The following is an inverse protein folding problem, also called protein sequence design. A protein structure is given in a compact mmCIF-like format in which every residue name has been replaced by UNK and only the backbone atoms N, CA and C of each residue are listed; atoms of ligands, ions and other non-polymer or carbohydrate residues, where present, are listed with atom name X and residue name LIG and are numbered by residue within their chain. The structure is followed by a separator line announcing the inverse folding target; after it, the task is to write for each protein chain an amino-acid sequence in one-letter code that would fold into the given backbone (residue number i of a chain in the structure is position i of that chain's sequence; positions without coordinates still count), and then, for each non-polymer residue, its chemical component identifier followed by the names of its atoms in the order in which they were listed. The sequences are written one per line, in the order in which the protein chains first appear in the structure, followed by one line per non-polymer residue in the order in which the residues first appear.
data_IF_005243192114
#
_entry.id   IF_005243192114
#
_cell.length_a   1.000
_cell.length_b   1.000
_cell.length_c   1.000
_cell.angle_alpha   90.00
_cell.angle_beta   90.00
_cell.angle_gamma   90.00
#
_symmetry.space_group_name_H-M   'P 1'
#
loop_
_entity.id
_entity.type
_entity.pdbx_description
1 polymer ?
#
# COMPACT_ATOMS: atom_id res chain seq x y z
N UNK A 1 10.38 -15.56 1.72
CA UNK A 1 10.49 -14.29 2.05
C UNK A 1 9.52 -13.39 1.51
N UNK A 2 8.88 -12.45 1.78
CA UNK A 2 7.77 -11.90 1.35
C UNK A 2 8.33 -10.12 1.20
N UNK A 3 9.34 -10.25 2.39
CA UNK A 3 9.44 -8.39 2.73
C UNK A 3 10.22 -7.81 1.46
N UNK A 4 11.21 -8.93 1.04
CA UNK A 4 11.56 -8.07 -0.24
C UNK A 4 10.82 -8.45 -1.92
N UNK A 5 9.96 -9.02 -1.69
CA UNK A 5 9.05 -9.44 -2.27
C UNK A 5 7.69 -8.30 -2.81
N UNK A 6 7.92 -7.42 -1.65
CA UNK A 6 6.69 -6.69 -1.85
C UNK A 6 7.15 -5.40 -1.41
N UNK A 7 6.55 -3.88 -1.39
CA UNK A 7 6.46 -2.71 -0.86
C UNK A 7 5.36 -2.09 -0.33
N UNK A 8 4.76 -1.09 -0.02
CA UNK A 8 3.95 -0.48 0.56
C UNK A 8 3.92 0.70 -0.33
N UNK A 9 2.30 1.23 -0.83
CA UNK A 9 1.88 2.10 -1.14
C UNK A 9 1.10 3.18 -0.34
N UNK A 10 0.95 4.36 -0.64
CA UNK A 10 -0.49 5.34 -0.06
C UNK A 10 -0.80 5.85 -1.06
N UNK A 11 -2.19 6.03 -0.79
CA UNK A 11 -3.13 6.45 -2.05
C UNK A 11 -4.19 7.04 -1.10
N UNK A 12 -4.68 8.21 -1.59
CA UNK A 12 -5.40 9.16 -1.39
C UNK A 12 -6.53 9.52 -2.20
N UNK A 13 -8.18 9.79 -1.26
CA UNK A 13 -9.12 9.96 -1.80
C UNK A 13 -9.41 11.03 -1.24
N UNK A 14 -10.94 12.02 -1.68
CA UNK A 14 -11.19 12.93 -1.46
C UNK A 14 -12.62 12.77 -1.63
N UNK A 15 -13.61 13.36 -0.65
CA UNK A 15 -15.22 13.49 -1.29
C UNK A 15 -15.58 14.48 -1.30
N UNK A 16 -16.00 15.10 -2.85
CA UNK A 16 -16.55 16.13 -3.12
C UNK A 16 -18.06 16.39 -3.22
N UNK A 17 -18.79 17.27 -2.25
CA UNK A 17 -20.31 17.12 -2.28
C UNK A 17 -21.07 17.62 -3.90
N UNK A 18 -21.97 17.09 -3.83
CA UNK A 18 -22.92 17.65 -4.95
C UNK A 18 -21.80 17.56 -6.20
N UNK A 19 -20.94 16.61 -6.10
CA UNK A 19 -20.06 17.06 -7.74
C UNK A 19 -20.82 16.33 -8.83
N UNK A 20 -20.34 16.62 -10.07
CA UNK A 20 -20.82 15.62 -11.14
C UNK A 20 -21.51 14.22 -11.10
N UNK A 21 -22.94 13.77 -11.14
CA UNK A 21 -22.81 12.42 -11.45
C UNK A 21 -22.09 11.69 -12.80
N UNK A 22 -21.21 11.02 -13.00
CA UNK A 22 -20.56 9.92 -13.52
C UNK A 22 -21.15 9.07 -13.78
N UNK A 23 -21.34 8.02 -15.20
CA UNK A 23 -22.14 6.71 -15.44
C UNK A 23 -20.42 5.82 -15.61
N UNK A 24 -20.43 5.57 -14.19
CA UNK A 24 -19.35 4.41 -14.09
C UNK A 24 -17.85 4.91 -13.33
N UNK A 25 -16.92 4.04 -13.27
CA UNK A 25 -15.85 4.25 -12.46
C UNK A 25 -14.33 4.10 -13.28
N UNK A 26 -14.25 5.32 -13.62
CA UNK A 26 -12.70 6.17 -14.54
C UNK A 26 -11.32 5.61 -13.60
N UNK A 27 -10.53 5.15 -13.90
CA UNK A 27 -9.19 5.31 -13.47
C UNK A 27 -8.44 5.45 -14.88
N UNK A 28 -7.06 6.46 -14.52
CA UNK A 28 -6.74 6.88 -15.40
C UNK A 28 -5.15 5.66 -16.08
N UNK A 29 -4.45 5.55 -16.84
CA UNK A 29 -3.38 4.79 -17.26
C UNK A 29 -1.97 5.42 -16.75
N UNK A 30 -2.18 6.32 -16.33
CA UNK A 30 -0.65 6.41 -15.77
C UNK A 30 -0.44 6.38 -14.38
N UNK A 31 0.86 5.80 -13.48
CA UNK A 31 1.53 5.29 -12.94
C UNK A 31 0.94 5.97 -11.65
N UNK A 32 1.03 7.22 -12.00
CA UNK A 32 0.08 7.99 -10.65
C UNK A 32 -1.09 8.43 -11.29
N UNK A 33 -2.16 8.06 -11.71
CA UNK A 33 -3.14 8.39 -12.35
C UNK A 33 -4.19 8.51 -11.07
N UNK A 34 -5.02 8.90 -11.58
CA UNK A 34 -6.32 9.04 -11.16
C UNK A 34 -7.36 8.07 -10.99
N UNK A 35 -7.80 8.06 -9.98
CA UNK A 35 -9.67 7.69 -10.19
C UNK A 35 -10.84 8.26 -9.36
N UNK A 36 -12.28 8.30 -10.44
CA UNK A 36 -13.54 9.02 -10.07
C UNK A 36 -14.42 7.81 -9.73
N UNK A 37 -14.94 8.00 -9.48
CA UNK A 37 -16.49 7.23 -8.96
C UNK A 37 -17.50 8.57 -8.02
N UNK A 38 -18.45 7.93 -8.09
CA UNK A 38 -19.83 8.44 -7.42
C UNK A 38 -20.08 7.22 -6.28
N UNK A 39 -20.10 8.17 -5.32
CA UNK A 39 -20.75 7.38 -4.25
C UNK A 39 -21.85 8.36 -3.26
N UNK A 40 -23.63 8.15 -3.52
CA UNK A 40 -24.53 8.91 -3.46
C UNK A 40 -24.24 10.04 -4.10
N UNK A 41 -24.42 11.42 -2.91
CA UNK A 41 -24.27 13.00 -3.61
C UNK A 41 -22.86 13.51 -3.82
N UNK A 42 -22.15 12.29 -3.54
CA UNK A 42 -20.45 12.33 -3.87
C UNK A 42 -19.95 12.16 -4.49
N UNK A 43 -18.80 12.78 -5.55
CA UNK A 43 -17.69 12.99 -6.20
C UNK A 43 -16.15 11.87 -5.41
N UNK A 44 -16.21 10.76 -5.62
CA UNK A 44 -14.72 10.43 -5.35
C UNK A 44 -13.54 10.53 -6.21
N UNK A 45 -12.70 11.38 -5.79
CA UNK A 45 -11.08 11.11 -6.82
C UNK A 45 -10.41 10.68 -5.83
N UNK A 46 -9.30 10.10 -6.43
CA UNK A 46 -8.46 9.47 -5.91
C UNK A 46 -7.36 9.25 -6.57
N UNK A 47 -6.04 8.95 -5.62
CA UNK A 47 -4.79 9.62 -7.13
C UNK A 47 -3.84 10.05 -5.55
N UNK A 48 -2.78 10.81 -5.87
CA UNK A 48 -1.83 11.71 -5.16
C UNK A 48 -0.38 10.18 -4.43
N UNK A 49 -0.17 9.12 -5.33
CA UNK A 49 -0.22 8.16 -4.87
C UNK A 49 1.60 8.10 -4.64
N UNK A 50 2.15 7.31 -3.48
CA UNK A 50 3.50 7.34 -3.42
C UNK A 50 3.57 6.17 -2.86
N UNK A 51 4.97 5.95 -3.11
CA UNK A 51 5.28 4.20 -1.41
C UNK A 51 5.70 4.84 -0.30
N UNK A 52 5.04 4.25 0.49
CA UNK A 52 5.50 4.54 2.23
C UNK A 52 6.44 5.23 2.48
N UNK A 53 6.56 6.17 3.23
CA UNK A 53 7.68 7.09 3.29
C UNK A 53 8.81 7.38 2.55
N UNK A 54 7.88 7.60 1.56
CA UNK A 54 8.66 8.77 0.31
C UNK A 54 8.00 9.79 -0.05
N UNK A 55 8.04 11.09 0.02
CA UNK A 55 7.28 11.93 -0.69
C UNK A 55 6.66 11.83 -1.66
N UNK A 56 5.32 12.25 -2.08
CA UNK A 56 4.66 11.96 -2.88
C UNK A 56 3.18 12.89 -2.58
N UNK A 57 2.50 13.16 -4.13
CA UNK A 57 1.77 14.22 -4.43
C UNK A 57 0.08 14.26 -3.09
N UNK A 58 0.25 13.21 -2.34
CA UNK A 58 -0.61 13.21 -1.30
C UNK A 58 -1.94 13.45 -1.49
N UNK A 59 -3.17 14.36 -0.64
CA UNK A 59 -4.55 15.01 -0.96
C UNK A 59 -4.31 16.57 -1.64
N UNK A 60 -2.97 17.16 -1.41
CA UNK A 60 -2.74 18.27 -2.54
C UNK A 60 -2.69 18.25 -3.75
N UNK A 61 -2.43 17.25 -4.31
CA UNK A 61 -2.39 16.86 -5.53
C UNK A 61 -4.15 16.87 -6.13
N UNK A 62 -4.72 15.91 -5.33
CA UNK A 62 -6.00 16.34 -5.36
C UNK A 62 -7.29 17.02 -5.49
N UNK A 63 -6.75 18.17 -4.25
CA UNK A 63 -7.14 19.41 -4.12
C UNK A 63 -6.60 20.62 -4.90
N UNK A 64 -5.67 20.52 -5.51
CA UNK A 64 -5.33 21.01 -7.00
C UNK A 64 -6.05 21.12 -8.09
N UNK A 65 -6.54 19.46 -8.45
CA UNK A 65 -7.03 19.28 -9.13
C UNK A 65 -8.58 19.67 -9.15
N UNK A 66 -9.20 19.32 -7.99
CA UNK A 66 -10.32 19.71 -7.42
C UNK A 66 -10.95 21.36 -7.92
N UNK A 67 -9.68 22.20 -7.33
CA UNK A 67 -9.87 23.48 -7.59
C UNK A 67 -9.38 23.65 -8.88
N UNK A 68 -8.74 23.13 -9.53
CA UNK A 68 -9.13 23.51 -11.15
C UNK A 68 -10.36 22.66 -11.90
N UNK A 69 -11.18 22.08 -11.76
CA UNK A 69 -12.03 21.50 -12.78
C UNK A 69 -13.74 21.36 -11.62
N UNK A 70 -13.50 21.44 -10.31
CA UNK A 70 -14.44 21.16 -9.26
C UNK A 70 -14.38 22.28 -8.47
N UNK A 71 -14.27 23.95 -8.57
CA UNK A 71 -13.76 24.68 -7.78
C UNK A 71 -15.23 25.18 -7.06
N UNK A 72 -16.40 24.85 -7.83
CA UNK A 72 -17.57 25.06 -6.52
C UNK A 72 -17.84 24.27 -5.65
N UNK A 73 -17.63 22.85 -5.71
CA UNK A 73 -17.70 22.12 -5.01
C UNK A 73 -16.77 21.86 -3.60
N UNK A 74 -17.22 21.11 -2.69
CA UNK A 74 -16.92 21.72 -1.25
C UNK A 74 -15.74 20.08 -1.06
N UNK A 75 -15.25 19.53 -0.62
CA UNK A 75 -14.77 18.86 0.18
C UNK A 75 -15.03 18.34 1.70
N UNK A 76 -15.86 17.14 1.30
CA UNK A 76 -16.39 16.44 3.04
C UNK A 76 -15.15 15.56 3.84
N UNK A 77 -15.28 14.76 3.12
CA UNK A 77 -14.38 13.86 3.70
C UNK A 77 -12.87 13.55 2.76
N UNK A 78 -11.98 13.39 3.56
CA UNK A 78 -10.65 13.10 3.05
C UNK A 78 -9.91 12.15 3.29
N UNK A 79 -9.37 10.56 3.00
CA UNK A 79 -8.80 9.67 3.47
C UNK A 79 -7.61 9.30 2.97
N UNK A 80 -6.87 8.47 3.87
CA UNK A 80 -5.38 7.96 2.73
C UNK A 80 -5.80 6.23 2.92
N UNK A 81 -5.34 5.29 1.93
CA UNK A 81 -4.96 3.93 2.13
C UNK A 81 -3.77 3.39 2.14
N UNK A 82 -3.17 2.01 2.38
CA UNK A 82 -2.26 1.36 2.28
C UNK A 82 -2.47 0.46 1.60
N UNK A 83 -1.53 0.38 0.34
CA UNK A 83 -1.68 -1.17 -0.52
C UNK A 83 -0.39 -1.66 -0.81
N UNK A 84 -0.46 -3.25 -0.66
CA UNK A 84 0.36 -4.21 -0.63
C UNK A 84 0.80 -4.09 -2.52
N UNK A 85 2.06 -3.70 -2.75
CA UNK A 85 2.53 -3.70 -4.14
C UNK A 85 3.59 -4.85 -4.70
N UNK A 86 3.62 -5.76 -5.48
CA UNK A 86 4.63 -6.72 -6.10
C UNK A 86 5.37 -6.41 -6.76
N UNK A 87 6.63 -6.85 -6.86
CA UNK A 87 7.48 -6.46 -8.03
C UNK A 87 7.48 -6.29 -9.09
N UNK A 88 6.24 -7.37 -9.65
CA UNK A 88 5.84 -8.09 -11.09
C UNK A 88 4.37 -7.49 -11.82
N UNK A 89 3.55 -6.66 -10.39
CA UNK A 89 2.28 -6.12 -10.48
C UNK A 89 1.63 -7.82 -10.43
N UNK A 90 1.69 -8.63 -10.48
CA UNK A 90 1.04 -9.75 -10.37
C UNK A 90 0.73 -10.29 -8.37
N UNK A 91 -0.30 -10.51 -8.41
CA UNK A 91 -0.51 -11.08 -6.64
C UNK A 91 -0.15 -12.63 -6.60
N UNK A 92 0.53 -11.86 -5.18
CA UNK A 92 0.52 -13.81 -4.73
C UNK A 92 -0.57 -14.93 -4.14
N UNK A 93 -0.88 -15.76 -5.13
CA UNK A 93 -1.66 -16.37 -4.70
C UNK A 93 -1.62 -17.71 -4.91
N UNK A 94 -1.68 -18.80 -3.39
CA UNK A 94 -1.75 -19.99 -3.69
C UNK A 94 -0.90 -20.30 -2.45
N UNK A 95 0.08 -22.08 -2.44
CA UNK A 95 0.44 -22.30 -1.40
C UNK A 95 1.80 -21.27 -0.88
N UNK A 96 1.96 -20.92 0.39
CA UNK A 96 3.04 -20.34 0.92
C UNK A 96 4.56 -20.39 1.15
N UNK A 97 4.73 -22.01 0.94
CA UNK A 97 5.44 -22.95 0.26
C UNK A 97 5.77 -24.03 0.00
N UNK A 98 6.67 -24.55 -0.66
CA UNK A 98 6.62 -25.78 -0.66
C UNK A 98 6.44 -26.43 0.48
N UNK A 99 7.04 -26.25 1.48
CA UNK A 99 7.20 -27.31 2.59
C UNK A 99 5.94 -27.26 3.35
N UNK A 100 5.37 -26.42 3.28
CA UNK A 100 4.26 -25.88 3.89
C UNK A 100 3.00 -25.95 3.27
N UNK A 101 2.22 -27.39 2.90
CA UNK A 101 1.12 -27.97 2.55
C UNK A 101 0.08 -26.86 2.87
N UNK A 102 -0.36 -26.69 4.15
CA UNK A 102 -1.58 -26.69 4.38
C UNK A 102 -1.78 -25.03 4.74
N UNK A 103 -0.73 -24.00 4.57
CA UNK A 103 -0.87 -22.63 4.32
C UNK A 103 -0.93 -21.91 2.86
N UNK A 104 -1.89 -21.41 3.17
CA UNK A 104 -2.41 -20.46 2.00
C UNK A 104 -1.90 -19.07 2.22
N UNK A 105 -1.40 -18.29 0.73
CA UNK A 105 -1.34 -16.82 0.77
C UNK A 105 -2.53 -16.01 -0.04
N UNK A 106 -2.71 -14.99 -0.39
CA UNK A 106 -3.38 -13.89 -1.13
C UNK A 106 -3.00 -12.61 -0.79
N UNK A 107 -1.92 -12.35 -1.63
CA UNK A 107 -1.13 -10.79 -0.97
C UNK A 107 -0.72 -10.41 -2.28
N UNK A 108 -0.71 -8.87 -2.27
CA UNK A 108 -0.43 -7.90 -3.16
C UNK A 108 -1.19 -7.55 -4.12
N UNK A 109 -2.04 -7.14 -4.16
CA UNK A 109 -3.23 -7.28 -4.80
C UNK A 109 -2.81 -5.82 -5.83
N UNK A 110 -2.00 -5.21 -5.16
CA UNK A 110 -1.44 -3.64 -6.61
C UNK A 110 -2.69 -3.23 -6.80
N UNK A 111 -3.70 -2.54 -5.68
CA UNK A 111 -4.78 -1.68 -5.13
C UNK A 111 -5.95 -2.37 -6.55
N UNK A 112 -5.98 -3.62 -6.91
CA UNK A 112 -6.88 -4.09 -7.30
C UNK A 112 -7.78 -4.80 -6.60
N UNK A 113 -7.90 -4.88 -5.09
CA UNK A 113 -8.22 -5.77 -4.04
C UNK A 113 -9.49 -6.55 -4.71
N UNK A 114 -10.48 -5.73 -4.79
CA UNK A 114 -11.75 -6.08 -4.96
C UNK A 114 -11.89 -7.43 -6.20
N UNK A 115 -11.12 -7.28 -7.39
CA UNK A 115 -11.16 -8.22 -8.00
C UNK A 115 -10.21 -9.36 -7.94
N UNK A 116 -9.01 -8.57 -7.31
CA UNK A 116 -8.18 -9.87 -7.16
C UNK A 116 -8.23 -11.09 -5.62
N UNK A 117 -9.18 -10.49 -5.36
CA UNK A 117 -10.53 -11.43 -4.27
C UNK A 117 -10.84 -12.54 -4.92
N UNK A 118 -11.46 -12.00 -5.75
CA UNK A 118 -12.08 -13.45 -6.91
C UNK A 118 -11.59 -13.99 -7.49
N UNK A 119 -10.37 -13.77 -7.61
CA UNK A 119 -9.57 -14.62 -8.19
C UNK A 119 -8.65 -15.38 -7.74
N UNK A 120 -8.26 -14.76 -6.22
CA UNK A 120 -8.16 -15.60 -5.35
C UNK A 120 -8.72 -17.05 -4.49
N UNK A 121 -10.09 -16.66 -4.21
CA UNK A 121 -11.24 -16.98 -4.38
C UNK A 121 -11.56 -18.57 -5.10
N UNK A 122 -11.08 -18.16 -6.24
CA UNK A 122 -11.25 -19.68 -7.54
C UNK A 122 -10.14 -20.37 -7.28
N UNK A 123 -8.99 -19.65 -7.19
CA UNK A 123 -7.51 -20.30 -7.26
C UNK A 123 -6.97 -21.23 -6.07
N UNK A 124 -7.71 -20.28 -4.63
CA UNK A 124 -7.37 -21.39 -3.78
C UNK A 124 -8.21 -22.31 -3.15
N UNK A 125 -9.68 -22.16 -3.77
CA UNK A 125 -10.99 -23.09 -3.67
C UNK A 125 -10.15 -24.09 -4.73
N UNK A 126 -9.82 -24.13 -5.61
CA UNK A 126 -9.21 -25.30 -7.10
C UNK A 126 -7.49 -25.86 -6.25
N UNK A 127 -7.18 -25.38 -5.42
CA UNK A 127 -5.88 -26.10 -4.52
C UNK A 127 -6.33 -26.55 -3.47
N UNK A 128 -7.16 -26.08 -2.82
CA UNK A 128 -7.72 -27.29 -1.60
C UNK A 128 -8.12 -28.46 -2.04
N UNK A 129 -9.47 -28.11 -3.24
CA UNK A 129 -9.59 -29.02 -3.87
C UNK A 129 -9.43 -30.46 -4.90
N UNK A 130 -7.49 -29.81 -5.17
CA UNK A 130 -6.72 -30.75 -5.57
C UNK A 130 -7.06 -30.64 -7.15
N UNK A 131 -7.71 -29.38 -7.42
CA UNK A 131 -8.36 -29.66 -8.93
C UNK A 131 -6.80 -28.69 -9.37
N UNK A 132 -6.81 -29.11 -10.76
CA UNK A 132 -6.15 -28.38 -12.05
C UNK A 132 -6.62 -26.79 -12.13
N UNK A 133 -5.86 -25.64 -11.92
CA UNK A 133 -6.19 -24.20 -12.23
C UNK A 133 -5.07 -24.09 -13.80
N UNK A 134 -5.48 -23.91 -14.81
CA UNK A 134 -4.56 -23.00 -15.60
C UNK A 134 -3.71 -21.63 -15.12
N UNK A 135 -4.11 -21.02 -14.52
CA UNK A 135 -3.72 -19.96 -14.19
C UNK A 135 -2.92 -19.83 -12.89
N UNK A 136 -2.62 -21.00 -12.16
CA UNK A 136 -1.95 -21.05 -10.64
C UNK A 136 -0.63 -20.97 -10.88
N UNK A 137 0.01 -21.11 -11.41
CA UNK A 137 1.53 -21.15 -12.02
C UNK A 137 1.98 -19.20 -12.19
N UNK A 138 0.71 -18.56 -13.08
CA UNK A 138 0.80 -17.25 -12.87
C UNK A 138 1.01 -16.41 -11.52
N UNK A 139 0.31 -16.94 -10.72
CA UNK A 139 -0.05 -16.45 -9.23
C UNK A 139 1.29 -17.11 -8.35
N UNK A 140 1.52 -17.91 -8.65
CA UNK A 140 2.18 -18.87 -7.76
C UNK A 140 3.24 -18.22 -6.61
N UNK A 141 3.04 -18.25 -5.33
CA UNK A 141 4.14 -17.83 -4.35
C UNK A 141 5.27 -17.76 -4.38
N UNK A 142 6.10 -18.91 -5.38
CA UNK A 142 7.44 -19.09 -5.52
C UNK A 142 7.73 -18.81 -6.69
N UNK A 143 6.83 -18.25 -7.58
CA UNK A 143 8.03 -17.81 -8.91
C UNK A 143 8.71 -17.03 -8.81
N UNK A 144 9.73 -16.84 -9.73
CA UNK A 144 11.23 -16.00 -9.84
C UNK A 144 11.08 -14.70 -9.71
N UNK A 145 11.29 -14.00 -8.86
CA UNK A 145 11.28 -12.82 -8.44
C UNK A 145 12.72 -11.85 -9.17
N UNK A 146 13.39 -12.00 -9.67
CA UNK A 146 14.55 -11.70 -10.28
C UNK A 146 14.56 -10.48 -10.84
N UNK A 147 13.47 -9.51 -10.93
CA UNK A 147 13.13 -7.88 -11.69
C UNK A 147 13.80 -7.37 -11.01
N UNK A 148 14.43 -5.88 -11.46
CA UNK A 148 14.87 -4.73 -10.78
C UNK A 148 14.58 -3.74 -9.88
N UNK A 149 13.64 -3.62 -9.65
CA UNK A 149 12.61 -3.42 -8.60
C UNK A 149 13.01 -4.48 -6.95
N UNK A 150 13.57 -5.35 -7.79
CA UNK A 150 14.01 -6.35 -6.18
C UNK A 150 15.23 -5.85 -5.66
N UNK A 151 16.54 -5.23 -6.06
CA UNK A 151 17.67 -4.20 -6.23
C UNK A 151 17.18 -3.18 -5.77
N UNK A 152 16.10 -2.36 -6.29
CA UNK A 152 15.71 -1.14 -5.56
C UNK A 152 15.38 -1.28 -3.97
N UNK A 153 14.64 -2.36 -3.93
CA UNK A 153 14.02 -2.86 -2.38
C UNK A 153 14.99 -3.31 -1.29
N UNK A 154 15.93 -3.71 -1.98
CA UNK A 154 17.20 -4.13 -0.81
C UNK A 154 18.38 -2.92 -1.15
N UNK A 155 18.36 -2.19 -1.93
CA UNK A 155 19.30 -0.28 -1.89
C UNK A 155 18.59 0.16 -0.31
N UNK A 156 17.02 0.32 -0.68
CA UNK A 156 16.15 0.71 0.24
C UNK A 156 16.45 0.61 1.52
N UNK A 157 15.95 -1.19 1.62
CA UNK A 157 16.59 -1.65 2.91
C UNK A 157 17.46 -1.34 3.57
N UNK A 158 18.79 -1.95 3.00
CA UNK A 158 20.12 -1.38 3.43
C UNK A 158 20.31 -0.09 3.46
N UNK A 159 20.20 1.21 3.07
CA UNK A 159 20.33 2.34 3.23
C UNK A 159 18.99 2.95 4.42
N UNK A 160 18.46 2.51 4.58
CA UNK A 160 17.42 3.08 5.75
C UNK A 160 18.01 2.25 6.87
N UNK A 161 18.42 0.72 6.60
CA UNK A 161 19.09 0.32 8.09
C UNK A 161 20.48 0.88 8.63
N UNK A 162 20.99 1.55 7.67
CA UNK A 162 22.63 2.36 7.72
C UNK A 162 22.45 3.89 8.09
N UNK A 163 20.57 3.98 7.56
CA UNK A 163 20.81 5.74 7.91
C UNK A 163 20.51 6.30 9.75
N UNK A 164 21.12 7.49 10.22
CA UNK A 164 21.02 7.39 11.01
C UNK A 164 19.24 7.94 11.72
N UNK A 165 18.67 7.96 12.53
CA UNK A 165 17.69 8.64 12.78
C UNK A 165 17.32 7.96 14.32
N UNK A 166 16.74 8.91 15.05
CA UNK A 166 16.06 8.99 16.15
C UNK A 166 15.31 7.74 16.26
N UNK A 167 13.97 7.57 15.56
CA UNK A 167 13.12 6.36 15.76
C UNK A 167 13.12 5.92 14.73
N UNK A 168 13.44 4.46 15.14
CA UNK A 168 13.74 3.00 14.61
C UNK A 168 12.32 2.02 14.51
N UNK A 169 11.88 1.74 13.57
CA UNK A 169 10.65 0.68 13.24
C UNK A 169 10.93 -0.59 14.41
N UNK A 170 10.31 -1.04 15.30
CA UNK A 170 10.26 -2.05 15.68
C UNK A 170 10.18 -3.62 15.04
N UNK A 171 10.05 -3.34 13.78
CA UNK A 171 9.75 -4.87 13.33
C UNK A 171 11.19 -5.33 12.80
N UNK A 172 11.99 -4.42 11.68
CA UNK A 172 13.42 -4.79 11.49
C UNK A 172 14.46 -3.55 11.77
N UNK A 173 14.13 -2.58 12.14
CA UNK A 173 14.83 -1.40 12.84
C UNK A 173 15.44 -0.61 12.04
N UNK A 174 14.72 -0.50 10.84
CA UNK A 174 14.52 0.73 9.72
C UNK A 174 14.16 2.00 10.43
N UNK A 175 15.78 3.40 9.80
CA UNK A 175 15.02 4.29 9.95
C UNK A 175 13.16 4.61 9.41
N UNK A 176 12.80 5.26 10.55
CA UNK A 176 11.31 6.13 10.07
C UNK A 176 11.79 7.59 9.77
N UNK A 177 10.52 7.73 9.06
CA UNK A 177 10.60 9.11 8.49
C UNK A 177 9.53 9.94 8.67
N UNK A 178 8.94 11.17 9.08
CA UNK A 178 7.93 11.82 9.12
C UNK A 178 7.35 12.02 8.17
N UNK A 179 6.01 11.75 8.41
CA UNK A 179 4.84 12.09 7.44
C UNK A 179 3.94 13.56 7.89
N UNK A 180 4.35 14.78 7.40
CA UNK A 180 3.75 15.40 8.23
C UNK A 180 2.62 15.88 7.43
N UNK A 181 1.62 15.07 6.51
CA UNK A 181 0.63 15.37 6.13
C UNK A 181 -0.19 14.90 6.80
N UNK A 182 -0.19 13.37 6.74
CA UNK A 182 -0.70 12.10 7.74
C UNK A 182 -0.91 11.96 9.22
N UNK A 183 0.79 13.18 9.58
CA UNK A 183 1.10 13.24 11.26
C UNK A 183 1.79 11.37 11.36
N UNK A 184 2.25 11.11 10.68
CA UNK A 184 2.72 10.13 11.13
C UNK A 184 3.95 9.05 11.35
N UNK A 185 4.98 8.40 11.41
CA UNK A 185 6.30 8.17 11.34
C UNK A 185 5.60 6.77 10.80
N UNK A 186 6.58 6.74 9.19
CA UNK A 186 6.07 5.90 8.18
C UNK A 186 7.98 4.90 7.64
N UNK A 187 8.06 3.83 7.91
CA UNK A 187 8.95 2.87 7.57
C UNK A 187 8.58 2.80 5.96
N UNK A 188 9.74 3.00 5.86
CA UNK A 188 9.59 3.33 3.96
C UNK A 188 10.24 1.52 3.59
N UNK A 189 10.97 0.56 4.47
CA UNK A 189 10.86 -1.02 3.64
C UNK A 189 10.17 -1.24 3.70
N UNK A 190 8.82 -1.50 4.86
CA UNK A 190 8.03 -2.80 4.83
C UNK A 190 6.79 -2.21 5.12
N UNK A 191 6.47 -0.68 5.40
CA UNK A 191 5.58 0.07 5.31
C UNK A 191 4.52 0.29 7.17
N UNK A 192 5.40 -0.45 7.97
CA UNK A 192 4.94 0.19 9.25
C UNK A 192 4.33 1.59 9.46
N UNK A 193 3.84 2.12 9.66
CA UNK A 193 3.06 3.20 10.28
C UNK A 193 2.95 3.59 11.94
N UNK A 194 2.92 4.53 12.12
CA UNK A 194 2.96 5.22 13.89
C UNK A 194 2.48 6.35 14.42
N UNK A 195 1.23 6.63 15.07
CA UNK A 195 0.97 8.09 15.26
C UNK A 195 2.23 8.77 16.07
N UNK A 196 1.98 9.88 16.48
CA UNK A 196 2.59 10.96 17.02
C UNK A 196 3.20 10.86 17.93
N UNK A 197 2.85 9.25 18.71
CA UNK A 197 3.24 9.03 20.32
C UNK A 197 3.43 7.59 20.21
N UNK A 198 3.50 7.58 19.01
CA UNK A 198 4.42 6.05 18.86
C UNK A 198 3.27 4.72 18.43
N UNK A 199 2.13 4.61 18.48
CA UNK A 199 0.91 3.70 18.38
C UNK A 199 1.18 3.22 17.06
N UNK A 200 1.30 2.46 17.08
CA UNK A 200 0.75 1.30 15.73
C UNK A 200 0.04 1.50 15.01
N UNK A 201 -0.38 2.19 13.60
CA UNK A 201 -1.46 2.57 12.72
C UNK A 201 -1.49 1.25 11.93
N UNK A 202 -0.24 0.94 10.98
CA UNK A 202 -0.44 -0.03 10.30
C UNK A 202 0.97 -1.12 10.53
N UNK A 203 0.67 -2.66 10.27
CA UNK A 203 1.36 -2.96 10.47
C UNK A 203 2.73 -3.52 9.03
N UNK A 204 3.69 -3.82 9.12
CA UNK A 204 4.20 -5.31 9.60
C UNK A 204 4.51 -5.37 11.56
N UNK A 205 4.78 -4.10 12.00
CA UNK A 205 5.41 -4.03 13.15
C UNK A 205 3.68 -4.04 14.11
N UNK A 206 4.33 -4.73 15.35
CA UNK A 206 3.21 -5.80 16.18
C UNK A 206 3.44 -4.98 17.42
N UNK A 207 4.13 -4.16 17.82
CA UNK A 207 5.07 -3.20 18.84
C UNK A 207 4.82 -1.68 18.51
N UNK A 208 4.32 -0.44 19.51
CA UNK A 208 4.47 0.97 19.31
C UNK A 208 6.34 1.15 19.49
N UNK A 209 6.45 2.29 19.12
CA UNK A 209 7.60 3.11 19.38
C UNK A 209 7.76 3.03 20.74
N UNK A 210 9.42 2.62 21.19
CA UNK A 210 9.82 2.64 22.03
C UNK A 210 9.96 3.92 22.81
N UNK A 211 9.60 4.75 23.47
CA UNK A 211 10.20 6.23 24.12
C UNK A 211 11.57 6.20 23.96
N UNK A 212 12.23 7.40 23.36
CA UNK A 212 13.33 7.35 23.52
C UNK A 212 13.10 8.32 25.08
N UNK A 213 13.89 7.50 26.03
CA UNK A 213 14.24 8.21 27.17
C UNK A 213 15.34 9.01 26.68
N UNK A 214 15.09 10.11 26.76
CA UNK A 214 15.97 11.34 26.78
C UNK A 214 16.58 11.41 28.55
N UNK A 215 17.93 11.68 27.49
CA UNK A 215 18.72 11.59 28.90
C UNK A 215 18.37 12.74 29.81
N UNK A 216 18.06 12.70 30.82
CA UNK A 216 17.74 13.38 32.06
C UNK A 216 19.14 13.99 32.58
N UNK A 217 19.37 15.47 32.03
CA UNK A 217 20.27 15.47 32.36
C UNK A 217 20.27 16.34 34.04
#
# INVERSE_FOLDING_TARGET
MYYLKMYQHRSYVIALENGPQIDGMYVDEAMCGMSFRNYKNYLLIGGGDHRTGKMGGNWEELRKFAGQFYHDREEQFCWATQDCMTLDEVPYIGRYSKNCAEYYVATGFNKWGMTSSMVAANLLTDQILNKKNPYAAVFDPSRSMLKPQLLVNGCTAVGNLLRISEKRCPHLGCALKWNAVEHSWDCTCHGSRFDEDGKVLDNPANGSLKEVTGKQN
#
